data_IF_001509760048
#
_entry.id   IF_001509760048
#
_cell.length_a   1.000
_cell.length_b   1.000
_cell.length_c   1.000
_cell.angle_alpha   90.00
_cell.angle_beta   90.00
_cell.angle_gamma   90.00
#
_symmetry.space_group_name_H-M   'P 1'
#
loop_
_entity.id
_entity.type
_entity.pdbx_description
1 polymer ?
#
# COMPACT_ATOMS: atom_id res chain seq x y z
N UNK A 1 4.06 -34.90 -4.74
CA UNK A 1 4.88 -35.14 -2.92
C UNK A 1 6.48 -35.26 -3.76
N UNK A 2 7.32 -34.22 -3.53
CA UNK A 2 8.76 -34.41 -3.24
C UNK A 2 9.57 -33.12 -3.15
N UNK A 3 9.24 -32.65 -1.68
CA UNK A 3 9.81 -31.72 -1.07
C UNK A 3 11.33 -31.73 -1.12
N UNK A 4 12.15 -31.85 -1.79
CA UNK A 4 13.60 -32.04 -2.17
C UNK A 4 14.29 -31.05 -1.37
N UNK A 5 14.36 -30.85 0.50
CA UNK A 5 14.62 -30.14 0.93
C UNK A 5 16.72 -29.81 1.02
N UNK A 6 16.69 -28.61 0.60
CA UNK A 6 17.82 -28.16 0.22
C UNK A 6 18.36 -27.60 1.59
N UNK A 7 19.92 -27.01 1.11
CA UNK A 7 20.83 -26.51 2.34
C UNK A 7 21.53 -25.52 1.59
N UNK A 8 22.03 -24.40 2.53
CA UNK A 8 22.94 -23.73 2.23
C UNK A 8 24.51 -24.13 1.86
N UNK A 9 25.25 -23.95 1.29
CA UNK A 9 26.84 -24.80 1.43
C UNK A 9 28.00 -24.07 1.84
N UNK A 10 28.04 -24.31 2.95
CA UNK A 10 29.41 -23.68 2.95
C UNK A 10 31.01 -23.61 2.60
N UNK A 11 30.86 -22.85 1.52
CA UNK A 11 32.07 -22.71 -0.03
C UNK A 11 33.08 -23.12 0.56
N UNK A 12 33.31 -21.86 1.43
CA UNK A 12 34.75 -21.74 2.45
C UNK A 12 35.20 -22.99 3.49
N UNK A 13 34.35 -23.54 3.80
CA UNK A 13 34.69 -25.10 4.43
C UNK A 13 34.81 -26.40 3.65
N UNK A 14 34.11 -26.52 2.38
CA UNK A 14 33.97 -26.96 1.00
C UNK A 14 35.22 -26.86 0.40
N UNK A 15 35.64 -26.27 0.47
CA UNK A 15 37.33 -25.71 -0.41
C UNK A 15 38.60 -25.39 1.06
N UNK A 16 38.22 -25.51 1.50
CA UNK A 16 39.11 -25.85 3.03
C UNK A 16 39.38 -27.46 3.24
N UNK A 17 38.33 -28.33 2.96
CA UNK A 17 38.75 -29.88 3.10
C UNK A 17 39.10 -30.41 1.48
N UNK A 18 38.60 -29.46 0.68
CA UNK A 18 39.13 -30.20 -0.85
C UNK A 18 40.84 -30.10 -0.66
N UNK A 19 41.14 -28.73 0.13
CA UNK A 19 42.63 -28.36 -0.10
C UNK A 19 43.19 -29.11 0.86
N UNK A 20 42.91 -29.19 2.25
CA UNK A 20 43.39 -30.26 3.27
C UNK A 20 43.70 -31.75 3.07
N UNK A 21 42.70 -32.02 2.21
CA UNK A 21 42.48 -33.40 1.99
C UNK A 21 43.38 -33.87 0.53
N UNK A 22 44.32 -32.49 -0.33
CA UNK A 22 44.99 -32.82 -1.32
C UNK A 22 43.74 -33.75 -2.33
N UNK A 23 42.55 -33.58 -2.45
CA UNK A 23 41.42 -33.57 -3.40
C UNK A 23 40.91 -33.21 -4.87
N UNK A 24 41.20 -34.04 -5.53
CA UNK A 24 41.07 -33.62 -7.17
C UNK A 24 39.55 -33.25 -7.86
N UNK A 25 39.11 -32.16 -8.08
CA UNK A 25 37.84 -31.69 -8.34
C UNK A 25 37.23 -33.05 -9.13
N UNK A 26 37.87 -33.82 -9.78
CA UNK A 26 37.27 -34.67 -10.93
C UNK A 26 37.05 -36.37 -9.96
N UNK A 27 37.99 -35.94 -8.98
CA UNK A 27 37.40 -37.13 -8.21
C UNK A 27 36.61 -37.20 -7.12
N UNK A 28 36.18 -36.11 -6.87
CA UNK A 28 34.95 -35.97 -5.83
C UNK A 28 33.77 -35.74 -6.23
N UNK A 29 33.77 -35.00 -7.70
CA UNK A 29 32.30 -35.08 -8.42
C UNK A 29 32.39 -36.36 -8.90
N UNK A 30 32.90 -37.59 -9.44
CA UNK A 30 32.63 -38.56 -9.49
C UNK A 30 32.18 -39.64 -8.51
N UNK A 31 32.95 -38.94 -7.10
CA UNK A 31 32.44 -40.08 -6.31
C UNK A 31 31.20 -39.52 -5.46
N UNK A 32 30.52 -38.09 -5.85
CA UNK A 32 29.33 -37.72 -5.44
C UNK A 32 28.03 -37.87 -6.41
N UNK A 33 28.33 -38.45 -7.54
CA UNK A 33 27.77 -38.57 -8.64
C UNK A 33 27.33 -37.05 -9.44
N UNK A 34 28.08 -36.34 -9.51
CA UNK A 34 27.89 -34.72 -9.92
C UNK A 34 28.66 -34.93 -11.18
N UNK A 35 28.65 -33.90 -12.30
CA UNK A 35 29.42 -33.48 -13.09
C UNK A 35 30.49 -32.42 -12.78
N UNK A 36 32.01 -32.60 -12.71
CA UNK A 36 32.83 -31.86 -12.32
C UNK A 36 32.36 -29.81 -12.68
N UNK A 37 31.72 -29.92 -13.46
CA UNK A 37 30.96 -28.51 -13.99
C UNK A 37 30.24 -28.15 -12.78
N UNK A 38 29.35 -29.36 -12.69
CA UNK A 38 28.59 -28.83 -11.14
C UNK A 38 29.37 -28.58 -9.46
N UNK A 39 29.87 -29.50 -9.60
CA UNK A 39 31.09 -29.12 -8.26
C UNK A 39 31.88 -27.83 -8.37
N UNK A 40 32.05 -27.27 -9.55
CA UNK A 40 33.23 -26.01 -9.91
C UNK A 40 31.98 -24.94 -9.51
N UNK A 41 30.65 -25.06 -9.88
CA UNK A 41 29.61 -24.04 -9.76
C UNK A 41 29.20 -24.09 -8.33
N UNK A 42 29.03 -25.23 -7.51
CA UNK A 42 29.40 -25.07 -5.82
C UNK A 42 30.74 -24.28 -5.42
N UNK A 43 31.89 -24.57 -5.83
CA UNK A 43 33.36 -23.76 -5.65
C UNK A 43 33.41 -22.50 -5.96
N UNK A 44 32.84 -22.10 -7.04
CA UNK A 44 32.45 -20.65 -7.31
C UNK A 44 31.70 -20.03 -6.98
N UNK A 45 30.53 -20.56 -6.47
CA UNK A 45 29.54 -19.75 -5.80
C UNK A 45 28.28 -19.44 -6.45
N UNK A 46 28.31 -19.75 -7.82
CA UNK A 46 27.18 -19.49 -8.73
C UNK A 46 26.06 -20.68 -8.49
N UNK A 47 26.02 -21.70 -7.82
CA UNK A 47 25.19 -22.28 -7.27
C UNK A 47 25.13 -22.51 -5.70
N UNK A 48 24.51 -21.56 -4.86
CA UNK A 48 24.45 -21.45 -3.04
C UNK A 48 23.78 -22.57 -2.29
N UNK A 49 22.57 -22.94 -2.83
CA UNK A 49 22.20 -23.95 -2.33
C UNK A 49 22.20 -25.66 -3.18
N UNK A 50 21.93 -26.58 -1.93
CA UNK A 50 22.65 -27.86 -2.53
C UNK A 50 21.67 -29.12 -2.04
N UNK A 51 21.43 -29.88 -2.62
CA UNK A 51 19.96 -31.09 -2.70
C UNK A 51 20.93 -31.73 -1.23
N UNK A 52 20.49 -32.03 -0.07
CA UNK A 52 20.28 -32.80 1.11
C UNK A 52 21.06 -34.29 0.98
N UNK A 53 20.37 -34.81 -0.16
CA UNK A 53 21.05 -36.08 -0.57
C UNK A 53 22.24 -35.55 -0.86
N UNK A 54 22.71 -34.76 -2.07
CA UNK A 54 24.36 -34.33 -2.33
C UNK A 54 24.85 -34.13 -1.42
N UNK A 55 24.48 -33.55 -0.40
CA UNK A 55 25.32 -32.39 0.76
C UNK A 55 25.76 -34.12 2.21
N UNK A 56 24.62 -35.32 1.91
CA UNK A 56 25.08 -36.65 2.57
C UNK A 56 26.71 -37.17 1.89
N UNK A 57 26.16 -37.13 0.53
CA UNK A 57 27.11 -37.98 -0.39
C UNK A 57 28.60 -36.80 -0.14
N UNK A 58 28.59 -35.52 0.00
CA UNK A 58 29.76 -34.77 0.11
C UNK A 58 30.41 -35.07 1.40
N UNK A 59 29.87 -35.06 2.33
CA UNK A 59 30.10 -35.13 4.02
C UNK A 59 30.42 -36.88 3.89
N UNK A 60 30.35 -37.50 3.27
CA UNK A 60 30.90 -39.61 3.67
C UNK A 60 31.60 -39.29 2.45
N UNK A 61 32.10 -38.22 1.08
CA UNK A 61 33.32 -38.66 0.78
C UNK A 61 34.65 -37.82 1.15
N UNK A 62 34.16 -36.48 2.06
CA UNK A 62 35.51 -36.07 2.19
C UNK A 62 35.41 -35.86 3.85
N UNK A 63 34.88 -37.34 4.66
CA UNK A 63 34.66 -37.64 5.84
C UNK A 63 34.32 -36.82 6.96
N UNK A 64 34.02 -35.70 6.75
CA UNK A 64 32.97 -35.16 7.64
C UNK A 64 31.97 -35.15 7.92
N UNK A 65 32.06 -34.25 9.51
CA UNK A 65 30.19 -34.43 9.93
C UNK A 65 29.66 -33.38 8.81
N UNK A 66 28.78 -33.33 8.41
CA UNK A 66 27.34 -32.65 7.23
C UNK A 66 27.14 -31.68 7.51
N UNK A 67 27.21 -31.57 9.16
CA UNK A 67 27.16 -30.29 9.81
C UNK A 67 28.03 -28.95 9.62
N UNK A 68 29.27 -29.39 9.25
CA UNK A 68 30.32 -28.55 8.60
C UNK A 68 29.97 -28.03 7.27
N UNK A 69 29.94 -28.42 6.68
CA UNK A 69 29.53 -28.21 5.11
C UNK A 69 28.34 -27.74 4.86
N UNK A 70 27.50 -27.92 5.32
CA UNK A 70 26.30 -26.87 5.85
C UNK A 70 26.78 -25.42 5.85
N UNK A 71 26.14 -24.12 5.06
CA UNK A 71 26.26 -22.90 5.99
C UNK A 71 25.47 -22.80 6.72
N UNK A 72 26.17 -23.07 8.46
CA UNK A 72 25.79 -22.02 8.91
C UNK A 72 25.64 -20.98 8.49
N UNK A 73 24.68 -20.09 7.85
CA UNK A 73 24.35 -18.77 8.37
C UNK A 73 25.05 -18.68 9.65
N UNK A 74 25.80 -17.74 9.98
CA UNK A 74 25.98 -17.26 11.43
C UNK A 74 24.56 -17.30 12.07
N UNK A 75 24.58 -17.76 12.79
CA UNK A 75 22.94 -18.08 13.20
C UNK A 75 23.58 -16.89 14.28
N UNK A 76 22.25 -16.76 14.55
CA UNK A 76 22.39 -15.14 14.97
C UNK A 76 23.48 -13.71 15.24
N UNK A 77 24.36 -13.96 14.07
CA UNK A 77 24.92 -12.28 13.76
C UNK A 77 23.38 -12.06 13.16
N UNK A 78 22.71 -11.33 13.81
CA UNK A 78 21.98 -10.60 14.12
C UNK A 78 22.76 -9.37 13.87
N UNK A 79 22.37 -8.67 12.33
CA UNK A 79 23.67 -7.80 11.90
C UNK A 79 24.36 -6.98 13.06
N UNK A 80 25.58 -7.37 13.22
CA UNK A 80 26.49 -6.72 13.86
C UNK A 80 25.83 -5.49 14.73
N UNK A 81 25.98 -5.64 15.98
CA UNK A 81 25.09 -4.30 16.39
C UNK A 81 25.52 -2.99 15.90
N UNK A 82 26.42 -2.69 15.43
CA UNK A 82 26.66 -1.59 14.83
C UNK A 82 25.79 -1.85 12.67
N UNK A 83 25.69 -3.07 12.05
CA UNK A 83 25.19 -2.95 10.96
C UNK A 83 22.90 -3.58 11.33
N UNK A 84 23.22 -3.90 12.54
CA UNK A 84 21.56 -3.88 12.92
C UNK A 84 21.25 -2.24 13.55
N UNK A 85 21.91 -1.47 13.63
CA UNK A 85 21.86 0.10 14.04
C UNK A 85 22.22 0.73 12.84
N UNK A 86 23.10 0.28 11.81
CA UNK A 86 22.56 1.11 10.38
C UNK A 86 21.17 0.71 9.61
N UNK A 87 21.26 -0.22 9.68
CA UNK A 87 19.50 -0.65 9.50
C UNK A 87 18.59 -0.10 10.31
N UNK A 88 18.32 -0.06 11.40
CA UNK A 88 17.28 0.72 12.38
C UNK A 88 17.87 2.51 12.08
N UNK A 89 18.68 2.88 11.81
CA UNK A 89 18.83 4.26 11.17
C UNK A 89 18.19 4.54 10.11
N UNK A 90 18.68 3.59 9.13
CA UNK A 90 17.80 3.56 7.68
C UNK A 90 16.37 3.34 7.54
N UNK A 91 15.98 2.83 8.27
CA UNK A 91 14.17 2.11 8.50
C UNK A 91 13.74 3.64 9.77
N UNK A 92 14.51 3.98 10.69
CA UNK A 92 14.16 5.05 11.09
C UNK A 92 13.73 6.47 10.29
N UNK A 93 14.77 6.47 9.56
CA UNK A 93 14.92 7.19 8.44
C UNK A 93 13.70 7.31 7.62
N UNK A 94 12.88 8.07 6.85
CA UNK A 94 11.73 7.63 6.21
C UNK A 94 11.49 7.40 4.83
N UNK A 95 13.03 7.56 4.04
CA UNK A 95 13.25 7.18 2.85
C UNK A 95 13.32 5.61 2.39
N UNK A 96 13.97 4.98 2.74
CA UNK A 96 14.33 3.86 2.33
C UNK A 96 13.13 3.03 2.48
N UNK A 97 12.13 3.36 3.79
CA UNK A 97 11.22 2.45 3.98
C UNK A 97 9.66 3.10 3.33
N UNK A 98 9.55 4.36 3.14
CA UNK A 98 8.60 4.79 2.29
C UNK A 98 8.79 4.84 0.76
N UNK A 99 10.34 4.45 0.08
CA UNK A 99 10.90 4.20 -1.01
C UNK A 99 10.17 2.27 -1.25
N UNK A 100 10.03 1.33 0.05
CA UNK A 100 10.06 -0.15 -0.17
C UNK A 100 8.84 -0.14 -0.26
N UNK A 101 7.82 0.75 0.70
CA UNK A 101 6.34 0.60 1.09
C UNK A 101 5.65 1.12 -0.39
N UNK A 102 6.21 2.29 -1.10
CA UNK A 102 5.57 2.56 -2.22
C UNK A 102 5.92 1.86 -3.56
N UNK A 103 7.28 1.50 -3.68
CA UNK A 103 7.72 0.23 -4.90
C UNK A 103 7.05 -1.00 -4.42
N UNK A 104 5.86 -1.17 -4.11
CA UNK A 104 5.33 -2.52 -3.43
C UNK A 104 6.00 -3.68 -2.63
N UNK A 105 7.33 -3.43 -2.90
CA UNK A 105 8.31 -4.27 -1.66
C UNK A 105 7.83 -4.34 -0.56
N UNK A 106 6.53 -4.59 0.19
CA UNK A 106 5.89 -4.48 1.49
C UNK A 106 6.00 -5.40 2.09
N UNK A 107 6.30 -6.39 1.97
CA UNK A 107 6.46 -7.83 1.79
C UNK A 107 8.20 -7.50 2.50
N UNK A 108 9.00 -7.10 1.92
CA UNK A 108 10.74 -6.55 2.33
C UNK A 108 10.52 -5.43 3.29
N UNK A 109 9.75 -4.90 3.65
CA UNK A 109 9.96 -3.31 4.13
C UNK A 109 9.62 -4.38 5.74
N UNK A 110 8.17 -4.55 5.56
CA UNK A 110 8.02 -5.60 6.95
C UNK A 110 8.99 -6.78 7.28
N UNK A 111 9.50 -7.92 6.65
CA UNK A 111 9.97 -8.39 7.27
C UNK A 111 11.57 -7.90 7.55
N UNK A 112 12.22 -6.73 6.79
CA UNK A 112 13.26 -5.58 7.22
C UNK A 112 13.22 -5.30 8.89
N UNK A 113 11.81 -4.40 9.34
CA UNK A 113 11.18 -4.12 10.03
C UNK A 113 11.01 -5.09 11.27
N UNK A 114 10.67 -6.50 11.09
CA UNK A 114 10.60 -7.87 12.13
C UNK A 114 12.19 -8.15 12.21
N UNK A 115 12.92 -8.02 11.54
CA UNK A 115 14.24 -8.54 11.56
C UNK A 115 15.33 -7.35 12.59
N UNK A 116 14.43 -6.31 12.85
CA UNK A 116 14.80 -5.52 14.03
C UNK A 116 14.91 -5.68 14.91
N UNK A 117 14.14 -5.68 15.55
CA UNK A 117 13.18 -6.29 16.86
C UNK A 117 14.10 -6.84 17.81
N UNK A 118 14.74 -6.12 18.57
CA UNK A 118 15.02 -6.96 19.86
C UNK A 118 14.99 -6.34 21.48
N UNK A 119 15.27 -7.22 22.14
CA UNK A 119 14.90 -6.29 23.91
C UNK A 119 15.86 -4.74 24.31
N UNK A 120 16.72 -4.59 23.55
CA UNK A 120 17.23 -3.46 23.51
C UNK A 120 16.92 -2.25 23.21
N UNK A 121 16.09 -2.72 21.97
CA UNK A 121 15.72 -1.28 21.81
C UNK A 121 15.16 -0.43 21.99
N UNK A 122 15.03 0.81 21.48
CA UNK A 122 14.36 2.19 22.13
C UNK A 122 13.00 2.00 22.09
N UNK A 123 12.44 2.02 23.15
CA UNK A 123 10.97 1.86 23.20
C UNK A 123 10.45 2.74 22.11
N UNK A 124 11.24 4.29 21.76
CA UNK A 124 10.20 5.42 20.86
C UNK A 124 10.58 4.84 19.39
N UNK A 125 11.81 4.00 18.75
CA UNK A 125 11.99 3.05 17.96
C UNK A 125 11.26 2.13 17.82
N UNK A 126 10.55 1.50 18.65
CA UNK A 126 9.55 0.42 18.80
C UNK A 126 8.41 1.15 18.63
N UNK A 127 8.26 1.60 18.73
CA UNK A 127 7.07 2.74 18.45
C UNK A 127 6.78 2.79 17.41
N UNK A 128 7.78 3.74 16.50
CA UNK A 128 7.73 4.13 15.08
C UNK A 128 7.79 2.82 13.93
N UNK A 129 8.03 2.03 14.70
CA UNK A 129 8.41 0.80 14.03
C UNK A 129 6.55 -0.33 13.40
N UNK A 130 5.94 0.04 15.08
CA UNK A 130 4.88 -0.53 15.02
C UNK A 130 4.34 0.22 13.88
N UNK A 131 4.38 1.48 13.89
CA UNK A 131 3.05 2.61 13.33
C UNK A 131 3.46 2.23 11.72
N UNK A 132 4.79 2.52 11.34
CA UNK A 132 5.22 1.67 10.12
C UNK A 132 4.70 0.29 10.05
N UNK A 133 4.60 -0.41 10.38
CA UNK A 133 3.84 -1.75 9.78
C UNK A 133 2.74 -1.19 10.20
N UNK A 134 1.99 -0.94 10.55
CA UNK A 134 0.54 -0.28 10.58
C UNK A 134 0.47 -0.03 9.02
N UNK A 135 0.81 1.65 8.68
CA UNK A 135 0.91 1.79 7.53
C UNK A 135 1.06 0.52 6.18
N UNK A 136 1.80 0.01 6.87
CA UNK A 136 2.32 -1.03 5.61
C UNK A 136 1.13 -2.37 5.50
N UNK A 137 0.67 -2.32 6.62
CA UNK A 137 -0.64 -3.17 6.71
C UNK A 137 -1.51 -2.42 6.46
N UNK A 138 -1.96 -1.30 6.20
CA UNK A 138 -3.16 -0.67 5.86
C UNK A 138 -3.73 -0.37 4.01
N UNK A 139 -1.74 -0.23 4.04
CA UNK A 139 -1.78 -0.26 1.96
C UNK A 139 -2.10 -1.53 1.63
N UNK A 140 -2.00 -2.68 2.29
CA UNK A 140 -2.44 -4.15 1.85
C UNK A 140 -3.61 -4.49 2.39
N UNK A 141 -4.87 -3.45 2.64
CA UNK A 141 -5.79 -3.38 3.17
C UNK A 141 -6.14 -4.44 4.26
N UNK A 142 -5.19 -5.00 4.85
CA UNK A 142 -5.18 -5.43 6.52
C UNK A 142 -5.35 -4.56 7.33
N UNK A 143 -6.84 -4.19 7.56
CA UNK A 143 -7.29 -2.76 8.60
C UNK A 143 -6.90 -3.37 10.31
N UNK A 144 -8.24 -4.66 10.58
CA UNK A 144 -7.32 -4.87 11.55
C UNK A 144 -6.22 -5.18 12.24
N UNK A 145 -5.06 -5.56 11.26
CA UNK A 145 -3.62 -6.07 11.62
C UNK A 145 -2.91 -4.63 11.45
N UNK A 146 -3.21 -3.60 10.52
CA UNK A 146 -3.27 -2.11 10.98
C UNK A 146 -3.66 -1.91 12.76
N UNK A 147 -4.43 -1.42 12.68
CA UNK A 147 -5.40 -1.24 14.00
C UNK A 147 -4.29 -1.80 15.35
N UNK A 148 -4.06 -3.18 15.09
CA UNK A 148 -3.43 -3.57 16.36
C UNK A 148 -2.02 -3.01 16.43
N UNK A 149 -1.49 -2.79 14.91
CA UNK A 149 0.04 -2.27 15.11
C UNK A 149 -0.18 -0.58 15.40
N UNK A 150 -1.24 -0.08 15.12
CA UNK A 150 -1.06 1.59 15.48
C UNK A 150 -1.41 1.42 17.08
N UNK A 151 -2.44 0.87 17.66
CA UNK A 151 -2.64 0.30 18.85
C UNK A 151 -1.40 0.12 20.09
N UNK A 152 -0.49 -0.93 19.35
CA UNK A 152 1.09 -1.22 20.03
C UNK A 152 1.91 0.13 19.53
N UNK A 153 1.55 0.62 18.89
CA UNK A 153 2.67 1.83 18.55
C UNK A 153 2.34 2.89 20.02
N UNK A 154 0.77 3.03 19.58
CA UNK A 154 0.15 4.44 20.34
C UNK A 154 0.97 4.50 21.64
N UNK A 155 0.68 2.99 22.59
CA UNK A 155 0.87 2.54 23.44
C UNK A 155 2.37 2.73 23.98
N UNK A 156 3.27 2.41 23.43
CA UNK A 156 4.86 2.49 23.79
C UNK A 156 4.79 4.24 23.54
N UNK A 157 4.38 4.81 22.32
CA UNK A 157 4.71 6.30 22.49
C UNK A 157 4.83 6.93 23.36
N UNK A 158 3.36 7.12 23.89
CA UNK A 158 2.52 7.43 25.20
C UNK A 158 3.57 7.24 26.48
N UNK A 159 4.06 6.10 26.45
CA UNK A 159 5.20 5.45 27.58
C UNK A 159 6.29 6.63 27.40
N UNK A 160 6.71 6.26 26.34
CA UNK A 160 7.78 7.22 26.04
C UNK A 160 7.80 8.57 26.48
N UNK A 161 6.55 9.32 26.29
CA UNK A 161 6.33 10.94 25.98
C UNK A 161 6.14 11.40 24.79
N UNK A 162 6.62 10.34 23.56
CA UNK A 162 6.71 11.00 22.44
C UNK A 162 5.46 11.49 21.81
N UNK A 163 5.43 12.99 21.56
CA UNK A 163 4.14 13.51 20.87
C UNK A 163 4.19 13.45 19.52
N UNK A 164 5.08 13.49 18.68
CA UNK A 164 5.11 13.10 17.54
C UNK A 164 4.86 11.64 16.65
N UNK A 165 5.06 10.53 18.04
CA UNK A 165 4.88 9.71 18.11
C UNK A 165 3.48 9.04 17.88
N UNK A 166 2.72 9.52 19.21
CA UNK A 166 1.03 9.94 19.25
C UNK A 166 0.59 10.22 17.95
N UNK A 167 0.57 11.62 18.12
CA UNK A 167 0.02 11.97 16.62
C UNK A 167 0.21 11.07 15.42
N UNK A 168 1.41 10.27 15.32
CA UNK A 168 1.55 9.44 14.21
C UNK A 168 0.40 8.61 14.20
N UNK A 169 0.76 7.78 15.34
CA UNK A 169 -0.31 6.73 15.58
C UNK A 169 -1.81 7.32 15.48
N UNK A 170 -2.21 8.07 16.07
CA UNK A 170 -3.75 8.50 16.12
C UNK A 170 -4.06 8.83 14.31
N UNK A 171 -3.10 9.25 13.68
CA UNK A 171 -3.47 10.02 12.20
C UNK A 171 -3.03 8.53 11.53
N UNK A 172 -2.50 7.21 11.56
CA UNK A 172 -3.08 6.56 10.90
C UNK A 172 -3.82 5.50 11.63
N UNK A 173 -4.68 5.69 12.39
CA UNK A 173 -5.89 4.78 13.08
C UNK A 173 -7.12 5.71 12.51
N UNK A 174 -7.12 7.03 12.53
CA UNK A 174 -7.88 7.25 11.24
C UNK A 174 -7.47 7.28 9.68
N UNK A 175 -7.21 7.28 9.74
CA UNK A 175 -6.77 6.68 8.08
C UNK A 175 -7.39 5.01 8.22
N UNK A 176 -7.12 4.89 8.63
CA UNK A 176 -7.70 2.61 8.71
C UNK A 176 -9.17 2.57 9.11
N UNK A 177 -9.70 3.63 9.68
CA UNK A 177 -11.19 3.89 9.96
C UNK A 177 -11.89 4.29 8.85
N UNK A 178 -11.56 5.30 8.17
CA UNK A 178 -11.71 5.56 7.06
C UNK A 178 -12.04 4.58 5.93
N UNK A 179 -10.90 4.32 5.48
CA UNK A 179 -10.57 3.14 4.76
C UNK A 179 -11.82 1.75 4.74
N UNK A 180 -11.76 1.38 6.37
CA UNK A 180 -13.01 0.33 6.68
C UNK A 180 -14.25 0.91 6.86
N UNK A 181 -14.56 1.96 6.39
CA UNK A 181 -16.22 2.54 6.14
C UNK A 181 -16.14 2.94 7.91
N UNK A 182 -15.53 3.45 8.72
CA UNK A 182 -15.96 3.77 10.28
C UNK A 182 -15.91 5.49 10.37
N UNK A 183 -16.67 6.06 9.98
CA UNK A 183 -16.28 7.28 9.82
C UNK A 183 -16.46 8.10 10.63
N UNK A 184 -16.87 7.70 11.59
CA UNK A 184 -17.45 8.50 13.35
C UNK A 184 -16.81 8.37 14.06
N UNK A 185 -16.29 7.27 13.98
CA UNK A 185 -14.41 6.93 15.10
C UNK A 185 -13.11 7.34 14.14
N UNK A 186 -13.71 7.19 12.37
CA UNK A 186 -12.42 7.92 12.43
C UNK A 186 -12.05 9.46 12.43
N UNK A 187 -13.11 10.01 12.67
CA UNK A 187 -13.27 11.74 12.69
C UNK A 187 -13.32 11.64 14.28
N UNK A 188 -13.20 11.08 15.21
CA UNK A 188 -12.98 10.67 16.73
C UNK A 188 -11.58 10.96 16.63
N UNK A 189 -10.92 10.32 15.88
CA UNK A 189 -9.20 10.55 15.82
C UNK A 189 -8.66 11.83 15.32
N UNK A 190 -9.48 12.13 14.04
CA UNK A 190 -8.82 13.53 12.94
C UNK A 190 -9.19 14.11 14.17
N UNK A 191 -10.21 14.61 15.18
CA UNK A 191 -10.67 15.95 15.75
C UNK A 191 -9.30 15.52 16.93
N UNK A 192 -8.90 14.35 17.41
CA UNK A 192 -7.56 14.34 18.36
C UNK A 192 -6.46 14.89 17.59
N UNK A 193 -5.97 14.40 16.51
CA UNK A 193 -5.06 14.47 15.65
C UNK A 193 -5.14 16.43 15.37
N UNK A 194 -5.78 16.73 15.18
CA UNK A 194 -6.71 18.21 14.95
C UNK A 194 -5.88 19.59 16.20
N UNK A 195 -6.58 18.64 17.71
CA UNK A 195 -6.16 19.40 18.77
C UNK A 195 -4.47 19.49 19.23
N UNK A 196 -3.74 18.56 18.79
CA UNK A 196 -2.40 17.94 18.58
C UNK A 196 -1.69 18.13 17.67
N UNK A 197 -1.92 19.27 16.21
CA UNK A 197 -1.34 19.67 15.40
C UNK A 197 0.18 20.48 15.59
N UNK A 198 0.12 21.13 16.69
CA UNK A 198 1.44 21.63 16.96
C UNK A 198 2.84 20.52 17.07
N UNK A 199 2.25 18.92 17.39
CA UNK A 199 3.05 18.02 17.65
C UNK A 199 3.26 17.26 15.37
N UNK A 200 2.61 17.48 14.85
CA UNK A 200 2.57 16.68 13.88
C UNK A 200 3.74 16.58 13.35
N UNK A 201 4.64 17.66 13.18
CA UNK A 201 6.09 17.70 12.66
C UNK A 201 5.97 17.66 11.41
N UNK A 202 6.13 16.81 10.23
CA UNK A 202 6.17 16.47 8.71
C UNK A 202 5.17 15.69 8.44
N UNK A 203 4.49 15.50 9.23
CA UNK A 203 3.43 14.67 9.55
C UNK A 203 1.71 15.47 9.11
N UNK A 204 2.19 16.98 8.80
CA UNK A 204 1.01 17.86 8.90
C UNK A 204 0.35 18.00 7.29
N UNK A 205 1.25 17.89 6.35
CA UNK A 205 0.27 18.08 5.29
C UNK A 205 -0.07 16.29 4.68
N UNK A 206 0.47 15.25 5.32
CA UNK A 206 -0.46 14.09 5.25
C UNK A 206 -1.96 14.25 6.29
N UNK A 207 -1.53 14.94 7.07
CA UNK A 207 -3.05 15.27 7.96
C UNK A 207 -4.05 16.02 6.98
N UNK A 208 -3.84 16.84 6.58
CA UNK A 208 -4.61 17.90 5.95
C UNK A 208 -5.24 17.26 4.70
N UNK A 209 -4.20 16.29 3.99
CA UNK A 209 -4.84 14.98 3.22
C UNK A 209 -5.79 14.17 3.45
N UNK A 210 -5.31 13.77 4.75
CA UNK A 210 -6.41 12.69 5.13
C UNK A 210 -7.71 13.29 5.41
N UNK A 211 -8.03 14.76 5.63
CA UNK A 211 -9.09 15.42 6.38
C UNK A 211 -10.00 15.63 5.02
N UNK A 212 -8.93 16.58 3.85
CA UNK A 212 -9.32 16.19 2.52
C UNK A 212 -10.14 15.22 1.96
N UNK A 213 -9.34 14.06 1.90
CA UNK A 213 -10.31 12.99 1.69
C UNK A 213 -11.75 12.80 2.82
N UNK A 214 -11.26 12.84 4.12
CA UNK A 214 -12.48 12.28 4.70
C UNK A 214 -13.67 13.02 4.12
N UNK A 215 -13.29 14.20 4.07
CA UNK A 215 -14.34 15.87 3.74
C UNK A 215 -15.17 15.40 2.74
N UNK A 216 -14.37 14.74 1.62
CA UNK A 216 -14.58 14.31 0.67
C UNK A 216 -15.46 13.23 0.44
N UNK A 217 -15.01 12.53 1.23
CA UNK A 217 -16.03 10.65 1.52
C UNK A 217 -17.52 11.01 2.39
N UNK A 218 -17.37 12.32 3.17
CA UNK A 218 -18.28 12.85 3.56
C UNK A 218 -19.54 13.67 3.32
N UNK A 219 -19.20 14.47 1.87
CA UNK A 219 -19.65 14.66 1.00
C UNK A 219 -20.00 16.08 1.61
N UNK A 220 -19.05 17.03 2.09
CA UNK A 220 -18.63 18.02 2.66
C UNK A 220 -17.60 18.93 1.81
N UNK A 221 -18.08 19.17 0.31
CA UNK A 221 -17.02 19.56 -0.77
C UNK A 221 -16.11 20.96 -0.20
N UNK A 222 -16.70 22.06 0.44
CA UNK A 222 -16.11 22.81 0.72
C UNK A 222 -14.84 22.49 1.64
N UNK A 223 -15.18 21.99 2.96
CA UNK A 223 -13.69 21.73 3.86
C UNK A 223 -13.20 20.54 3.19
N UNK A 224 -13.57 20.13 2.24
CA UNK A 224 -12.55 19.06 1.43
C UNK A 224 -11.45 20.13 0.80
N UNK A 225 -12.00 20.71 0.09
CA UNK A 225 -11.18 21.79 -0.94
C UNK A 225 -10.56 22.76 -0.04
N UNK A 226 -10.76 22.87 1.36
CA UNK A 226 -10.29 24.10 2.04
C UNK A 226 -9.02 22.94 3.34
N UNK A 227 -9.34 21.99 2.99
CA UNK A 227 -8.17 20.65 3.77
C UNK A 227 -7.50 20.62 2.84
N UNK A 228 -7.63 20.51 1.48
CA UNK A 228 -6.75 20.26 -0.01
C UNK A 228 -5.16 21.81 0.24
N UNK A 229 -6.14 22.65 0.39
CA UNK A 229 -5.24 24.07 -0.06
C UNK A 229 -4.51 23.78 1.18
N UNK A 230 -4.53 23.55 2.41
CA UNK A 230 -3.93 23.52 3.85
C UNK A 230 -2.93 22.47 3.08
N UNK A 231 -3.07 21.50 2.53
CA UNK A 231 -2.18 20.38 2.41
C UNK A 231 -1.29 21.03 1.07
N UNK A 232 -1.59 21.79 0.65
CA UNK A 232 -0.39 22.04 -0.41
C UNK A 232 0.49 23.39 -0.02
N UNK A 233 -0.26 23.99 0.37
CA UNK A 233 0.24 25.30 0.96
C UNK A 233 1.67 24.63 2.58
N UNK A 234 1.77 23.55 2.97
CA UNK A 234 2.07 22.88 3.99
C UNK A 234 3.63 21.89 3.36
N UNK A 235 3.21 21.67 1.83
CA UNK A 235 3.85 20.94 0.99
C UNK A 235 5.13 22.11 0.08
N UNK A 236 4.41 23.16 0.04
CA UNK A 236 5.19 24.32 -0.84
C UNK A 236 6.50 25.15 0.40
N UNK A 237 6.37 24.93 1.82
CA UNK A 237 6.94 25.69 3.02
C UNK A 237 8.12 24.86 3.45
N UNK A 238 9.24 23.58 2.11
CA UNK A 238 10.16 23.69 1.95
C UNK A 238 10.84 22.74 0.99
N UNK A 239 12.23 22.41 1.39
CA UNK A 239 13.02 21.53 0.22
C UNK A 239 12.16 20.22 -0.10
N UNK A 240 11.85 20.45 -1.44
CA UNK A 240 11.81 18.89 -2.46
C UNK A 240 11.39 17.93 -1.67
N UNK A 241 10.56 16.78 -1.24
CA UNK A 241 10.91 15.77 -0.39
C UNK A 241 9.98 14.25 -1.17
N UNK A 242 10.08 13.47 -1.78
CA UNK A 242 8.99 12.57 -1.73
C UNK A 242 8.14 12.22 -1.38
N UNK A 243 8.42 12.42 0.14
CA UNK A 243 6.60 11.94 0.64
C UNK A 243 6.19 13.39 0.65
N UNK A 244 6.56 14.52 0.58
CA UNK A 244 5.94 15.87 -0.05
C UNK A 244 5.19 15.94 -1.04
N UNK A 245 5.88 15.23 -2.17
CA UNK A 245 5.24 14.87 -3.12
C UNK A 245 4.14 14.60 -3.54
N UNK A 246 4.29 12.95 -2.74
CA UNK A 246 2.95 12.42 -2.49
C UNK A 246 1.37 13.10 -1.81
N UNK A 247 1.67 13.70 -1.25
CA UNK A 247 0.80 14.63 -0.20
C UNK A 247 0.28 15.18 -1.22
N UNK A 248 1.52 16.33 -1.66
CA UNK A 248 0.92 17.79 -2.85
C UNK A 248 -0.20 16.69 -4.01
N UNK A 249 0.09 15.41 -4.80
CA UNK A 249 -0.36 14.63 -5.95
C UNK A 249 -1.57 14.47 -5.15
N UNK A 250 -1.88 13.90 -3.73
CA UNK A 250 -3.19 13.71 -3.34
C UNK A 250 -4.12 14.72 -3.39
N UNK A 251 -3.44 16.11 -2.50
CA UNK A 251 -4.31 16.90 -2.31
C UNK A 251 -4.83 17.78 -4.09
N UNK A 252 -3.80 17.53 -5.08
CA UNK A 252 -4.03 17.81 -6.52
C UNK A 252 -5.40 17.07 -6.89
N UNK A 253 -5.49 15.45 -6.38
CA UNK A 253 -6.20 14.75 -6.94
C UNK A 253 -7.84 15.02 -6.12
N UNK A 254 -8.14 15.56 -5.16
CA UNK A 254 -8.99 15.78 -3.83
C UNK A 254 -9.40 17.05 -4.84
N UNK A 255 -8.81 18.24 -5.10
CA UNK A 255 -9.35 19.00 -5.70
C UNK A 255 -10.04 18.90 -6.92
N UNK A 256 -9.37 18.09 -7.99
CA UNK A 256 -9.86 18.14 -8.63
C UNK A 256 -10.88 17.04 -9.05
N UNK A 257 -11.21 16.25 -7.84
CA UNK A 257 -12.48 15.28 -7.73
C UNK A 257 -13.39 16.71 -7.28
N UNK A 258 -13.18 16.94 -6.33
CA UNK A 258 -14.26 18.41 -5.69
C UNK A 258 -14.43 19.43 -7.07
N UNK A 259 -13.83 19.83 -7.79
CA UNK A 259 -13.92 20.78 -9.00
C UNK A 259 -15.28 20.00 -10.24
N UNK A 260 -14.60 18.86 -9.84
CA UNK A 260 -15.50 17.76 -11.10
C UNK A 260 -17.15 17.61 -10.16
N UNK A 261 -17.32 17.63 -9.28
CA UNK A 261 -18.59 16.99 -9.03
C UNK A 261 -19.34 18.41 -8.55
N UNK A 262 -18.35 19.57 -8.66
CA UNK A 262 -19.30 21.27 -8.59
C UNK A 262 -19.58 21.33 -9.99
N UNK A 263 -19.23 20.45 -10.94
CA UNK A 263 -19.13 21.01 -12.24
C UNK A 263 -18.42 21.36 -13.20
N UNK A 264 -16.97 22.30 -12.70
CA UNK A 264 -16.13 22.80 -12.79
C UNK A 264 -15.17 22.03 -13.83
N UNK A 265 -15.15 21.44 -14.83
CA UNK A 265 -14.48 20.44 -15.26
C UNK A 265 -13.29 20.95 -16.09
N UNK A 266 -13.05 22.41 -16.49
CA UNK A 266 -11.42 23.23 -16.70
C UNK A 266 -10.73 23.00 -15.29
N UNK A 267 -11.14 23.28 -14.19
CA UNK A 267 -10.19 23.44 -12.83
C UNK A 267 -10.20 21.99 -12.89
N UNK A 268 -11.22 21.27 -12.48
CA UNK A 268 -11.02 19.33 -12.42
C UNK A 268 -9.79 19.44 -12.97
N UNK A 269 -9.87 19.50 -14.86
CA UNK A 269 -8.72 18.85 -15.27
C UNK A 269 -7.39 19.40 -14.96
N UNK A 270 -6.90 20.93 -14.60
CA UNK A 270 -5.47 21.97 -14.43
C UNK A 270 -5.10 21.13 -13.50
N UNK A 271 -6.39 20.51 -11.81
CA UNK A 271 -5.81 19.58 -11.09
C UNK A 271 -5.14 18.47 -10.86
N UNK A 272 -6.10 17.63 -11.71
CA UNK A 272 -5.93 16.23 -11.71
C UNK A 272 -4.54 15.95 -13.00
N UNK A 273 -4.43 17.25 -13.83
CA UNK A 273 -2.94 16.70 -14.85
C UNK A 273 -1.67 17.22 -13.84
N UNK A 274 -2.06 18.43 -13.12
CA UNK A 274 -0.83 18.59 -12.14
C UNK A 274 -0.63 17.69 -11.60
N UNK A 275 -1.90 16.94 -11.34
CA UNK A 275 -1.35 15.95 -9.57
C UNK A 275 -0.44 14.58 -10.62
N UNK A 276 -0.90 14.25 -11.86
CA UNK A 276 -0.26 13.20 -12.64
C UNK A 276 1.07 13.82 -13.55
N UNK A 277 1.61 15.50 -13.28
CA UNK A 277 2.95 15.80 -13.74
C UNK A 277 3.60 15.22 -12.13
N UNK A 278 3.38 15.66 -11.09
CA UNK A 278 3.79 15.73 -9.72
C UNK A 278 3.85 14.06 -9.11
N UNK A 279 3.05 13.33 -9.33
CA UNK A 279 2.91 11.66 -9.43
C UNK A 279 4.04 11.07 -10.38
N UNK A 280 4.42 11.64 -11.44
CA UNK A 280 5.76 10.91 -12.67
C UNK A 280 7.11 11.45 -12.07
N UNK A 281 7.11 12.78 -10.93
CA UNK A 281 8.24 13.06 -10.94
C UNK A 281 8.46 12.24 -9.45
N UNK A 282 7.73 11.65 -9.16
CA UNK A 282 8.24 10.77 -7.47
C UNK A 282 8.27 9.23 -7.99
N UNK A 283 8.00 9.19 -8.98
CA UNK A 283 7.78 7.36 -9.95
C UNK A 283 7.02 6.67 -8.81
N UNK A 284 5.68 6.87 -8.47
CA UNK A 284 5.19 6.38 -7.70
C UNK A 284 3.78 5.97 -7.80
N UNK A 285 3.74 4.86 -8.34
CA UNK A 285 2.73 3.80 -9.34
C UNK A 285 1.10 4.27 -8.84
N UNK A 286 0.59 3.65 -7.45
CA UNK A 286 -0.35 4.20 -7.02
C UNK A 286 -0.82 6.02 -7.28
N UNK A 287 0.07 6.30 -6.90
CA UNK A 287 -0.08 8.34 -7.47
C UNK A 287 -0.64 8.50 -8.61
N UNK A 288 0.35 7.84 -9.91
CA UNK A 288 0.04 7.39 -11.17
C UNK A 288 -1.21 7.48 -11.60
N UNK A 289 -2.00 5.77 -10.73
CA UNK A 289 -2.95 5.55 -11.05
C UNK A 289 -4.00 5.77 -10.61
N UNK A 290 -3.59 6.82 -9.59
CA UNK A 290 -5.13 7.52 -9.21
C UNK A 290 -5.21 8.50 -10.06
N UNK A 291 -4.14 9.82 -10.25
CA UNK A 291 -3.73 11.13 -10.91
C UNK A 291 -4.84 10.78 -12.52
N UNK A 292 -4.08 9.47 -13.02
CA UNK A 292 -5.17 8.86 -14.21
C UNK A 292 -6.68 8.53 -14.13
N UNK A 293 -6.47 8.31 -12.90
CA UNK A 293 -8.00 7.55 -12.82
C UNK A 293 -8.98 8.90 -12.78
N UNK A 294 -8.55 9.72 -11.78
CA UNK A 294 -9.46 10.94 -12.21
C UNK A 294 -9.34 11.48 -12.89
N UNK A 295 -8.22 11.94 -14.17
CA UNK A 295 -8.31 12.05 -15.64
C UNK A 295 -9.81 11.51 -17.01
N UNK A 296 -9.53 10.08 -16.75
CA UNK A 296 -10.08 9.32 -17.23
C UNK A 296 -11.69 9.53 -16.74
N UNK A 297 -12.21 10.16 -15.45
CA UNK A 297 -12.93 10.48 -15.35
C UNK A 297 -13.73 11.99 -15.97
N UNK A 298 -12.70 12.27 -15.94
CA UNK A 298 -13.10 13.85 -16.36
C UNK A 298 -13.21 14.08 -18.54
N UNK A 299 -12.23 12.72 -18.70
CA UNK A 299 -12.18 12.79 -20.15
C UNK A 299 -13.78 11.80 -20.58
N UNK A 300 -14.26 11.23 -19.57
CA UNK A 300 -15.29 10.95 -19.67
C UNK A 300 -16.52 11.54 -19.55
N UNK A 301 -16.56 12.40 -18.77
CA UNK A 301 -17.04 13.95 -18.45
C UNK A 301 -17.55 14.18 -19.85
N UNK A 302 -16.17 15.08 -20.90
CA UNK A 302 -16.34 15.19 -21.97
C UNK A 302 -16.30 14.71 -23.08
N UNK A 303 -16.98 13.34 -23.06
CA UNK A 303 -17.42 12.69 -24.15
C UNK A 303 -15.98 12.33 -24.94
N UNK A 304 -15.06 12.01 -24.33
CA UNK A 304 -13.88 11.73 -24.87
C UNK A 304 -13.68 10.24 -24.17
N UNK A 305 -14.62 9.44 -24.82
CA UNK A 305 -14.97 7.99 -24.09
C UNK A 305 -13.43 7.13 -24.54
N UNK A 306 -13.36 6.83 -25.63
CA UNK A 306 -12.33 5.85 -26.21
C UNK A 306 -10.90 6.42 -24.90
N UNK A 307 -10.95 7.28 -25.13
CA UNK A 307 -9.52 7.93 -23.88
C UNK A 307 -10.00 7.65 -22.26
N UNK A 308 -11.01 7.62 -22.01
CA UNK A 308 -11.49 7.74 -20.84
C UNK A 308 -11.07 5.97 -20.82
N UNK A 309 -11.75 5.06 -21.15
CA UNK A 309 -11.54 3.51 -21.18
C UNK A 309 -10.29 3.08 -21.57
N UNK A 310 -9.13 3.76 -22.21
CA UNK A 310 -7.82 3.53 -22.15
C UNK A 310 -7.40 4.01 -20.70
N UNK A 311 -7.23 4.85 -20.64
CA UNK A 311 -6.71 5.25 -19.29
C UNK A 311 -7.34 4.93 -17.49
N UNK A 312 -8.70 4.35 -17.67
CA UNK A 312 -8.56 3.70 -16.67
C UNK A 312 -8.11 2.58 -16.43
N UNK A 313 -7.68 1.57 -17.88
CA UNK A 313 -7.65 0.16 -17.81
C UNK A 313 -5.98 0.28 -17.66
N UNK A 314 -5.35 1.65 -18.24
CA UNK A 314 -3.69 1.77 -17.52
C UNK A 314 -3.35 2.05 -16.12
N UNK A 315 -4.67 2.71 -15.58
CA UNK A 315 -4.39 2.94 -14.28
C UNK A 315 -4.38 2.12 -13.10
N UNK A 316 -5.52 1.31 -14.08
CA UNK A 316 -5.70 0.07 -12.62
C UNK A 316 -4.72 -1.09 -13.03
N UNK A 317 -4.15 -1.25 -14.18
CA UNK A 317 -2.82 -2.12 -14.29
C UNK A 317 -1.42 -1.42 -13.43
N UNK A 318 -1.48 -0.31 -13.28
CA UNK A 318 -0.14 -0.09 -11.84
C UNK A 318 -0.14 -0.44 -10.36
N UNK A 319 -1.50 -0.81 -10.23
CA UNK A 319 -1.56 -1.39 -8.87
C UNK A 319 -1.99 -2.91 -8.69
N UNK A 320 -1.42 -3.52 -7.67
CA UNK A 320 -2.08 -4.75 -6.91
C UNK A 320 -3.20 -5.23 -6.83
N UNK A 321 -4.18 -6.50 -6.75
CA UNK A 321 -5.39 -6.41 -6.00
C UNK A 321 -5.37 -6.48 -4.45
N UNK A 322 -4.05 -5.96 -3.95
CA UNK A 322 -4.30 -5.99 -2.51
C UNK A 322 -4.03 -4.45 -2.31
N UNK A 323 -3.88 -3.36 -2.78
CA UNK A 323 -3.62 -2.28 -3.08
C UNK A 323 -4.89 -1.53 -2.78
N UNK A 324 -4.57 -0.40 -1.37
CA UNK A 324 -5.65 0.39 -0.99
C UNK A 324 -6.53 1.29 -2.10
N UNK A 325 -5.84 1.88 -3.06
CA UNK A 325 -6.49 2.64 -3.76
C UNK A 325 -7.78 1.46 -4.86
N UNK A 326 -7.51 0.42 -5.41
CA UNK A 326 -7.98 -0.48 -5.92
C UNK A 326 -9.35 0.02 -6.25
N UNK A 327 -10.08 -0.38 -4.78
CA UNK A 327 -11.63 -0.32 -4.75
C UNK A 327 -12.14 1.53 -5.32
N UNK A 328 -11.27 2.51 -5.31
CA UNK A 328 -11.59 3.80 -5.94
C UNK A 328 -11.41 3.81 -7.31
N UNK A 329 -10.51 3.16 -7.76
CA UNK A 329 -10.18 2.54 -9.37
C UNK A 329 -11.50 1.94 -9.91
N UNK A 330 -11.88 0.92 -9.34
CA UNK A 330 -12.81 -0.01 -9.78
C UNK A 330 -14.34 1.06 -9.78
N UNK A 331 -14.08 2.21 -8.77
CA UNK A 331 -15.57 2.61 -8.73
C UNK A 331 -15.70 3.80 -10.11
N UNK A 332 -14.27 4.65 -10.38
CA UNK A 332 -14.27 5.12 -11.76
C UNK A 332 -14.75 4.66 -12.85
N UNK A 333 -14.03 2.82 -12.69
CA UNK A 333 -14.36 2.22 -14.06
C UNK A 333 -15.87 1.60 -13.92
N UNK A 334 -16.59 1.78 -13.03
CA UNK A 334 -18.13 1.56 -13.52
C UNK A 334 -18.71 2.75 -13.73
N UNK A 335 -18.42 4.03 -13.41
CA UNK A 335 -18.76 5.01 -13.97
C UNK A 335 -18.32 5.47 -15.50
N UNK A 336 -17.17 5.12 -16.19
CA UNK A 336 -16.90 5.00 -17.23
C UNK A 336 -17.56 4.31 -18.05
N UNK A 337 -17.75 3.01 -17.47
CA UNK A 337 -18.26 1.74 -18.39
C UNK A 337 -19.89 1.74 -18.44
N UNK A 338 -20.31 2.57 -17.29
CA UNK A 338 -21.98 3.01 -16.85
C UNK A 338 -21.86 3.84 -18.47
N UNK A 339 -21.51 5.28 -18.57
CA UNK A 339 -21.25 6.19 -19.02
C UNK A 339 -20.71 5.55 -20.87
N UNK A 340 -20.44 5.19 -21.39
CA UNK A 340 -20.07 4.34 -22.52
C UNK A 340 -21.22 3.60 -22.95
N UNK A 341 -21.88 3.01 -21.94
CA UNK A 341 -22.45 1.54 -22.45
C UNK A 341 -21.87 0.06 -22.67
N UNK A 342 -20.63 0.06 -22.18
CA UNK A 342 -19.45 -0.81 -21.87
C UNK A 342 -19.94 -2.25 -20.83
N UNK A 343 -21.57 -2.91 -21.05
CA UNK A 343 -22.23 -3.98 -19.98
C UNK A 343 -21.43 -4.63 -20.00
N UNK A 344 -19.93 -5.57 -20.45
CA UNK A 344 -19.36 -6.53 -20.34
C UNK A 344 -18.26 -5.99 -19.34
N UNK A 345 -17.53 -4.65 -19.41
CA UNK A 345 -16.32 -3.90 -18.43
C UNK A 345 -17.22 -3.78 -17.53
N UNK A 346 -18.09 -3.12 -17.59
CA UNK A 346 -19.01 -2.79 -16.22
C UNK A 346 -19.20 -4.29 -15.26
N UNK A 347 -19.58 -5.04 -15.69
CA UNK A 347 -19.83 -6.10 -15.06
C UNK A 347 -18.69 -6.82 -14.42
N UNK A 348 -17.34 -7.10 -15.08
CA UNK A 348 -16.09 -7.02 -15.04
C UNK A 348 -15.81 -6.67 -13.27
N UNK A 349 -16.11 -5.42 -13.45
CA UNK A 349 -15.67 -4.41 -13.04
C UNK A 349 -16.08 -3.99 -11.29
N UNK A 350 -17.24 -4.13 -11.42
CA UNK A 350 -18.26 -5.00 -10.45
C UNK A 350 -18.23 -6.39 -9.74
N UNK A 351 -17.87 -7.25 -10.35
CA UNK A 351 -17.82 -8.94 -9.80
C UNK A 351 -16.19 -8.45 -9.10
N UNK A 352 -15.34 -7.53 -9.59
CA UNK A 352 -13.81 -7.42 -8.96
C UNK A 352 -14.43 -6.89 -7.53
N UNK A 353 -14.88 -5.51 -7.79
CA UNK A 353 -15.23 -4.47 -6.66
C UNK A 353 -16.09 -5.77 -5.42
N UNK A 354 -17.47 -6.22 -5.93
CA UNK A 354 -17.59 -7.03 -4.58
C UNK A 354 -17.22 -8.32 -3.99
N UNK A 355 -15.99 -8.70 -4.56
CA UNK A 355 -15.04 -9.75 -3.90
C UNK A 355 -14.03 -8.87 -2.93
N UNK A 356 -13.87 -7.80 -2.76
CA UNK A 356 -12.93 -7.26 -2.70
C UNK A 356 -13.79 -5.98 -0.90
N UNK A 357 -14.60 -5.85 -1.57
CA UNK A 357 -15.94 -4.70 -1.00
C UNK A 357 -16.78 -5.12 -0.25
N UNK A 358 -17.32 -5.28 1.36
CA UNK A 358 -18.57 -5.62 1.91
C UNK A 358 -19.67 -4.73 1.09
N UNK A 359 -21.06 -5.44 1.15
CA UNK A 359 -22.17 -4.41 0.75
C UNK A 359 -22.36 -3.24 1.74
N UNK A 360 -21.87 -2.78 2.94
CA UNK A 360 -21.77 -1.67 3.47
C UNK A 360 -20.73 -0.62 2.94
N UNK A 361 -20.00 -0.24 2.35
CA UNK A 361 -18.81 0.24 2.19
C UNK A 361 -19.37 1.67 1.13
N UNK A 362 -18.17 2.54 0.94
CA UNK A 362 -18.95 3.44 0.39
C UNK A 362 -18.62 3.01 -1.28
N UNK A 363 -17.31 2.71 -1.38
CA UNK A 363 -17.19 2.04 -2.88
C UNK A 363 -18.53 1.05 -3.31
N UNK A 364 -19.03 0.51 -2.26
CA UNK A 364 -20.10 -0.71 -2.43
C UNK A 364 -21.47 0.15 -2.76
N UNK A 365 -21.80 1.61 -2.06
CA UNK A 365 -22.98 2.09 -2.12
C UNK A 365 -22.67 3.16 -3.60
N UNK A 366 -21.36 3.27 -3.41
CA UNK A 366 -21.61 4.09 -5.56
C UNK A 366 -21.85 3.01 -6.49
N UNK A 367 -21.51 1.86 -6.23
CA UNK A 367 -21.31 0.81 -7.35
C UNK A 367 -23.11 0.41 -7.46
N UNK A 368 -23.81 0.95 -6.63
CA UNK A 368 -25.12 0.18 -5.98
C UNK A 368 -26.32 1.66 -6.83
N UNK A 369 -25.16 2.80 -6.61
CA UNK A 369 -25.96 4.28 -7.23
C UNK A 369 -25.38 4.09 -8.73
N UNK A 370 -24.59 3.50 -9.26
CA UNK A 370 -24.54 3.41 -10.77
C UNK A 370 -25.29 2.19 -11.28
N UNK A 371 -25.60 1.45 -10.54
CA UNK A 371 -26.74 0.56 -10.93
C UNK A 371 -27.98 1.34 -11.43
N UNK A 372 -28.42 1.99 -9.97
CA UNK A 372 -29.91 2.59 -10.11
C UNK A 372 -29.42 3.82 -11.23
N UNK A 373 -28.82 4.57 -11.69
CA UNK A 373 -28.69 5.31 -12.59
C UNK A 373 -29.09 4.44 -14.20
N UNK A 374 -28.35 2.98 -14.07
CA UNK A 374 -28.87 2.49 -15.24
C UNK A 374 -30.45 1.92 -15.28
N UNK A 375 -31.30 1.72 -14.03
CA UNK A 375 -32.35 1.28 -14.16
C UNK A 375 -33.27 2.44 -14.45
N UNK A 376 -32.73 3.58 -14.10
CA UNK A 376 -33.20 5.05 -14.19
C UNK A 376 -33.46 4.82 -16.18
N UNK A 377 -32.00 4.89 -16.72
CA UNK A 377 -31.79 4.97 -18.20
C UNK A 377 -32.84 4.09 -18.92
N UNK A 378 -32.85 3.20 -18.03
CA UNK A 378 -33.72 2.19 -19.18
C UNK A 378 -35.17 1.91 -18.23
N UNK A 379 -35.63 2.84 -17.70
CA UNK A 379 -36.98 3.17 -17.35
C UNK A 379 -37.14 1.39 -16.54
N UNK A 380 -36.76 0.92 -16.04
CA UNK A 380 -36.82 0.11 -14.83
C UNK A 380 -37.14 0.65 -13.36
N UNK A 381 -38.30 1.59 -13.04
CA UNK A 381 -38.27 2.30 -12.17
C UNK A 381 -38.02 1.63 -10.70
N UNK A 382 -38.81 0.11 -10.77
CA UNK A 382 -39.04 -0.41 -9.58
C UNK A 382 -37.74 -0.45 -8.76
N UNK A 383 -36.65 -1.37 -9.82
CA UNK A 383 -35.59 -1.45 -9.65
C UNK A 383 -34.79 -1.03 -9.06
N UNK A 384 -35.43 0.65 -9.63
CA UNK A 384 -34.33 1.61 -9.33
C UNK A 384 -34.77 2.12 -8.05
N UNK A 385 -35.93 2.27 -7.64
CA UNK A 385 -36.68 2.56 -6.62
C UNK A 385 -36.00 1.85 -5.47
N UNK A 386 -36.11 0.51 -5.42
CA UNK A 386 -35.67 -0.61 -4.72
C UNK A 386 -33.49 -0.49 -4.15
N UNK A 387 -32.88 -0.09 -5.03
CA UNK A 387 -31.88 0.58 -5.13
C UNK A 387 -31.45 1.74 -4.76
N UNK A 388 -32.49 3.24 -4.43
CA UNK A 388 -32.31 4.51 -4.58
C UNK A 388 -32.62 4.14 -2.35
N UNK A 389 -33.66 3.36 -2.22
CA UNK A 389 -33.78 2.82 -0.69
C UNK A 389 -32.61 2.12 -0.41
N UNK A 390 -31.79 1.66 -1.03
CA UNK A 390 -30.90 0.48 -0.07
C UNK A 390 -29.71 1.23 0.04
N UNK A 391 -29.32 2.40 -1.11
CA UNK A 391 -27.97 3.63 -1.00
C UNK A 391 -28.70 4.33 0.54
N UNK A 392 -29.72 4.79 0.53
CA UNK A 392 -30.10 5.83 1.39
C UNK A 392 -29.99 5.61 3.10
N UNK A 393 -30.86 3.96 2.84
CA UNK A 393 -30.64 3.13 4.31
C UNK A 393 -28.93 3.19 4.90
N UNK A 394 -28.00 2.51 3.51
CA UNK A 394 -26.92 2.65 3.68
C UNK A 394 -26.03 3.94 3.82
N UNK A 395 -26.18 5.17 3.49
CA UNK A 395 -25.44 6.56 3.86
C UNK A 395 -25.97 6.71 5.46
N UNK A 396 -27.38 6.00 5.27
CA UNK A 396 -27.67 6.24 6.96
C UNK A 396 -27.22 5.69 8.28
N UNK A 397 -26.64 4.06 7.97
CA UNK A 397 -25.77 3.35 8.39
C UNK A 397 -24.49 3.77 8.58
N UNK A 398 -23.36 4.43 7.44
CA UNK A 398 -22.29 4.89 7.33
C UNK A 398 -22.21 6.02 8.19
N UNK A 399 -23.52 6.87 8.47
CA UNK A 399 -23.14 8.23 8.60
C UNK A 399 -23.12 9.72 7.99
N UNK A 400 -23.27 9.43 6.67
CA UNK A 400 -23.26 10.04 5.94
C UNK A 400 -24.07 11.01 4.82
N UNK A 401 -24.97 12.12 6.08
CA UNK A 401 -26.09 12.63 5.63
C UNK A 401 -25.61 13.46 4.27
N UNK A 402 -24.71 14.20 4.43
CA UNK A 402 -24.59 15.05 3.17
C UNK A 402 -24.34 14.33 1.88
N UNK A 403 -24.51 13.33 1.24
CA UNK A 403 -24.73 12.65 0.16
C UNK A 403 -26.03 12.57 0.00
N UNK A 404 -27.27 12.88 1.03
CA UNK A 404 -28.25 12.76 0.20
C UNK A 404 -29.15 13.48 -0.35
N UNK A 405 -28.44 14.62 -0.20
CA UNK A 405 -29.31 16.03 -1.28
C UNK A 405 -28.47 15.73 -2.55
N UNK A 406 -27.71 14.73 -3.30
CA UNK A 406 -27.20 14.63 -4.25
C UNK A 406 -27.35 13.49 -4.61
N UNK A 407 -28.56 12.67 -4.25
CA UNK A 407 -28.94 11.55 -5.03
C UNK A 407 -30.45 11.96 -5.79
N UNK A 408 -30.84 13.08 -5.16
CA UNK A 408 -32.57 13.73 -5.36
C UNK A 408 -31.99 15.16 -6.73
N UNK A 409 -30.42 15.30 -6.81
CA UNK A 409 -30.37 16.45 -7.78
C UNK A 409 -30.48 15.71 -9.15
N UNK A 410 -30.94 14.75 -9.36
CA UNK A 410 -30.86 14.06 -11.06
C UNK A 410 -32.76 13.60 -10.57
N UNK A 411 -33.43 14.19 -10.33
CA UNK A 411 -34.89 14.07 -10.30
C UNK A 411 -35.17 15.25 -11.16
#
# INVERSE_FOLDING_TARGET
>A
MNNSKTALLNRGQLQQYIIEQSIKHLWLANQIGVSEKTLTRWLNGSVTRIRLSNLNKLASALNCEKGSLIARSEVDIYPSEENRDILVNELHNDGLLYELMMSSKIKLAISLIKSTFHSALPSAIVANFYIKLGYAALIHRQYEKALQYFDKGLNKAIKVNDLPLVFSANLGTAITLLFSCEFKRSHHYLVICNATLQHANQEKAHYYSTNALFYLYSGDINAAIQSANLCLNECDITTDSIEKNLFKSTALQLLGACYLLQGDIELAYIFCAESLNVANLSGYNRCVAVSKGYLAAIHCTNANYVLAEQLIAQSIALVSDEDIALPSLLCISLFIYRKTGNSSKFAVSLNALNKICNTATVPNTFAVYQLYLINIEQSEMLEASEKLTHIENTLTQLSLPLWQPWLTKLS
#
